data_IF_422334545162
#
_entry.id   IF_422334545162
#
_cell.length_a   1.000
_cell.length_b   1.000
_cell.length_c   1.000
_cell.angle_alpha   90.00
_cell.angle_beta   90.00
_cell.angle_gamma   90.00
#
_symmetry.space_group_name_H-M   'P 1'
#
loop_
_entity.id
_entity.type
_entity.pdbx_description
1 polymer ?
#
# COMPACT_ATOMS: atom_id res chain seq x y z
N UNK A 1 3.40 -4.99 8.36
CA UNK A 1 2.73 -5.45 6.61
C UNK A 1 1.34 -4.90 6.84
N UNK A 2 1.18 -4.57 5.13
CA UNK A 2 -0.28 -3.91 5.35
C UNK A 2 -0.45 -4.67 3.64
N UNK A 3 -1.86 -5.24 4.11
CA UNK A 3 -2.99 -6.02 3.40
C UNK A 3 -3.40 -5.39 2.33
N UNK A 4 -3.18 -5.39 0.79
CA UNK A 4 -4.26 -4.64 0.23
C UNK A 4 -4.89 -5.13 -0.46
N UNK A 5 -6.32 -5.63 -0.15
CA UNK A 5 -7.45 -6.10 -0.74
C UNK A 5 -8.43 -5.90 -1.31
N UNK A 6 -8.80 -6.17 -2.81
CA UNK A 6 -9.77 -5.53 -3.55
C UNK A 6 -11.48 -5.91 -2.65
N UNK A 7 -10.90 -6.96 -2.30
CA UNK A 7 -12.48 -7.43 -1.77
C UNK A 7 -12.87 -7.08 -0.90
N UNK A 8 -11.86 -6.12 0.20
CA UNK A 8 -12.25 -5.29 1.15
C UNK A 8 -11.90 -6.35 2.58
N UNK A 9 -11.52 -7.15 2.27
CA UNK A 9 -11.20 -7.93 3.75
C UNK A 9 -9.28 -7.68 4.18
N UNK A 10 -9.09 -6.89 3.50
CA UNK A 10 -7.58 -6.39 3.60
C UNK A 10 -7.65 -5.01 4.74
N UNK A 11 -6.50 -4.41 4.83
CA UNK A 11 -6.43 -3.15 5.25
C UNK A 11 -6.98 -2.11 4.23
N UNK A 12 -6.63 -2.22 3.14
CA UNK A 12 -6.86 -1.14 2.32
C UNK A 12 -7.49 -2.22 0.89
N UNK A 13 -8.24 -1.23 0.33
CA UNK A 13 -8.64 -1.72 -1.29
C UNK A 13 -8.07 -0.97 -2.10
N UNK A 14 -6.88 0.12 -2.21
CA UNK A 14 -5.94 0.52 -3.05
C UNK A 14 -4.81 0.87 -2.81
N UNK A 15 -3.88 0.67 -3.14
CA UNK A 15 -2.63 0.62 -3.06
C UNK A 15 -2.22 2.80 -2.60
N UNK A 16 -2.76 3.24 -3.15
CA UNK A 16 -2.52 5.34 -3.04
C UNK A 16 -3.38 4.94 -1.65
N UNK A 17 -4.56 4.88 -1.46
CA UNK A 17 -5.14 4.91 0.11
C UNK A 17 -4.06 4.15 1.33
N UNK A 18 -3.36 3.22 0.71
CA UNK A 18 -2.39 2.47 1.85
C UNK A 18 -1.35 3.52 2.02
N UNK A 19 -0.64 4.32 0.98
CA UNK A 19 0.15 5.13 0.92
C UNK A 19 -0.13 6.52 1.73
N UNK A 20 -1.41 7.14 1.85
CA UNK A 20 -1.83 8.09 1.82
C UNK A 20 -2.16 8.25 3.63
N UNK A 21 -2.40 7.02 4.13
CA UNK A 21 -2.40 6.43 5.30
C UNK A 21 -1.27 6.95 6.22
N UNK A 22 0.19 6.69 5.65
CA UNK A 22 1.46 6.68 6.23
C UNK A 22 2.01 8.15 6.66
N UNK A 23 2.79 8.61 7.56
CA UNK A 23 3.00 9.94 7.63
C UNK A 23 4.21 10.36 6.47
N UNK A 24 4.61 11.38 6.07
CA UNK A 24 5.14 11.73 5.02
C UNK A 24 6.48 12.13 5.65
N UNK A 25 7.00 11.62 6.76
CA UNK A 25 8.18 11.69 7.47
C UNK A 25 8.76 10.26 7.96
N UNK A 26 7.40 9.36 7.46
CA UNK A 26 7.92 8.19 8.18
C UNK A 26 9.38 7.46 8.20
N UNK A 27 9.80 6.82 8.83
CA UNK A 27 11.33 6.58 9.48
C UNK A 27 11.55 5.03 9.59
N UNK A 28 10.13 4.29 9.64
CA UNK A 28 10.39 2.53 10.24
C UNK A 28 9.54 2.35 8.84
N UNK A 29 10.58 1.35 8.55
CA UNK A 29 9.87 -0.04 7.32
C UNK A 29 8.59 -0.45 6.89
N UNK A 30 7.82 -0.22 6.23
CA UNK A 30 6.67 -0.61 5.88
C UNK A 30 6.82 -1.32 4.37
N UNK A 31 6.10 -2.34 4.25
CA UNK A 31 6.00 -3.15 3.28
C UNK A 31 4.16 -3.01 3.05
N UNK A 32 4.04 -3.15 1.90
CA UNK A 32 2.57 -3.07 1.30
C UNK A 32 2.42 -4.68 0.28
N UNK A 33 1.54 -5.54 0.69
CA UNK A 33 1.32 -6.53 0.49
C UNK A 33 -0.17 -6.25 -0.80
N UNK A 34 0.08 -6.86 -1.49
CA UNK A 34 -0.95 -6.59 -2.81
C UNK A 34 -1.17 -7.91 -3.29
N UNK A 35 -2.38 -7.92 -2.77
CA UNK A 35 -3.13 -9.15 -3.04
C UNK A 35 -3.99 -9.39 -4.53
N UNK A 36 -3.94 -10.31 -5.17
CA UNK A 36 -4.67 -10.79 -6.41
C UNK A 36 -6.06 -9.44 -6.43
N UNK A 37 -5.79 -9.25 -7.33
CA UNK A 37 -7.01 -8.29 -8.14
C UNK A 37 -6.58 -7.16 -9.54
N UNK A 38 -7.46 -5.99 -9.62
CA UNK A 38 -6.73 -5.00 -10.99
C UNK A 38 -6.71 -3.53 -10.26
N UNK A 39 -5.56 -3.18 -10.36
CA UNK A 39 -5.55 -2.00 -9.58
C UNK A 39 -5.23 -1.00 -10.74
N UNK A 40 -6.21 0.05 -11.37
CA UNK A 40 -5.84 0.87 -12.14
C UNK A 40 -5.31 2.44 -11.52
N UNK A 41 -4.34 2.31 -10.75
CA UNK A 41 -4.04 3.55 -10.38
C UNK A 41 -2.64 4.19 -10.96
N UNK A 42 -2.65 5.29 -11.16
CA UNK A 42 -1.54 5.89 -10.69
C UNK A 42 -1.08 6.44 -9.19
N UNK A 43 -0.23 5.97 -9.10
CA UNK A 43 0.96 5.63 -7.60
C UNK A 43 1.81 6.74 -7.68
N UNK A 44 1.43 7.31 -6.25
CA UNK A 44 2.82 8.37 -6.07
C UNK A 44 3.27 7.94 -4.86
N UNK A 45 4.53 7.76 -4.67
CA UNK A 45 5.15 7.33 -3.70
C UNK A 45 5.54 8.53 -3.15
N UNK A 46 5.08 9.45 -2.37
CA UNK A 46 5.98 10.08 -1.52
C UNK A 46 6.84 10.21 0.07
N UNK A 47 6.38 8.56 0.41
CA UNK A 47 6.41 8.38 2.22
C UNK A 47 7.88 7.24 1.82
N UNK A 48 9.15 7.40 2.71
CA UNK A 48 10.34 6.89 2.57
C UNK A 48 10.13 5.51 3.24
N UNK A 49 10.99 4.55 2.96
CA UNK A 49 10.98 3.00 3.91
C UNK A 49 9.47 2.51 3.29
N UNK A 50 9.46 2.52 1.98
CA UNK A 50 8.02 1.80 1.71
C UNK A 50 8.76 0.78 0.59
N UNK A 51 8.39 -0.82 0.59
CA UNK A 51 8.78 -1.87 0.07
C UNK A 51 6.99 -2.32 -0.69
N UNK A 52 7.32 -2.77 -1.53
CA UNK A 52 6.20 -3.04 -2.10
C UNK A 52 6.51 -4.82 -2.85
N UNK A 53 5.52 -5.69 -2.15
CA UNK A 53 5.63 -7.17 -2.53
C UNK A 53 4.08 -7.65 -3.13
N UNK A 54 3.69 -8.33 -3.89
CA UNK A 54 2.28 -9.30 -4.58
C UNK A 54 2.29 -10.10 -4.82
N UNK A 55 1.61 -10.95 -4.87
CA UNK A 55 1.35 -11.88 -5.20
C UNK A 55 1.28 -12.42 -6.80
#
# INVERSE_FOLDING_TARGET
MIHIKQDGTGDFTSVQAALDSLPADNQEPVTLFIHKGIYRERIHVTVPYVSFTGE
#
